data_IF_099415964906
#
_entry.id   IF_099415964906
#
_cell.length_a   1.000
_cell.length_b   1.000
_cell.length_c   1.000
_cell.angle_alpha   90.00
_cell.angle_beta   90.00
_cell.angle_gamma   90.00
#
_symmetry.space_group_name_H-M   'P 1'
#
loop_
_entity.id
_entity.type
_entity.pdbx_description
1 polymer ?
#
# COMPACT_ATOMS: atom_id res chain seq x y z
N UNK A 1 -49.74 13.66 33.56
CA UNK A 1 -48.81 13.03 32.26
C UNK A 1 -48.66 11.95 32.56
N UNK A 2 -48.45 10.50 31.52
CA UNK A 2 -48.44 9.02 32.18
C UNK A 2 -46.61 9.43 31.31
N UNK A 3 -45.31 9.14 32.08
CA UNK A 3 -44.50 8.40 31.37
C UNK A 3 -44.77 7.46 30.85
N UNK A 4 -44.22 7.57 29.39
CA UNK A 4 -43.89 6.58 28.52
C UNK A 4 -43.21 5.67 29.41
N UNK A 5 -43.22 4.33 29.56
CA UNK A 5 -42.14 3.36 29.37
C UNK A 5 -41.08 3.51 28.33
N UNK A 6 -39.95 3.64 28.47
CA UNK A 6 -39.09 3.15 27.69
C UNK A 6 -39.48 1.70 26.81
N UNK A 7 -39.42 1.42 25.22
CA UNK A 7 -39.41 -0.16 25.30
C UNK A 7 -38.89 -0.08 24.28
N UNK A 8 -38.46 -1.46 23.43
CA UNK A 8 -37.92 -1.73 22.59
C UNK A 8 -38.12 -2.87 22.11
N UNK A 9 -37.69 -3.81 20.82
CA UNK A 9 -38.20 -4.93 19.77
C UNK A 9 -36.78 -5.13 19.38
N UNK A 10 -36.64 -6.00 19.38
CA UNK A 10 -35.11 -6.57 18.73
C UNK A 10 -35.51 -8.04 17.91
N UNK A 11 -35.14 -8.36 16.96
CA UNK A 11 -35.83 -9.18 15.97
C UNK A 11 -34.62 -9.95 14.84
N UNK A 12 -34.64 -10.97 15.76
CA UNK A 12 -33.46 -11.77 15.33
C UNK A 12 -33.92 -12.92 14.20
N UNK A 13 -33.30 -13.79 13.32
CA UNK A 13 -33.21 -14.91 12.39
C UNK A 13 -32.12 -15.77 13.54
N UNK A 14 -32.45 -17.21 13.41
CA UNK A 14 -32.23 -18.25 14.17
C UNK A 14 -30.84 -18.25 13.13
N UNK A 15 -31.18 -18.67 11.91
CA UNK A 15 -29.73 -18.87 10.97
C UNK A 15 -29.82 -17.57 10.11
N UNK A 16 -28.62 -17.22 10.22
CA UNK A 16 -27.75 -16.27 9.89
C UNK A 16 -26.53 -16.00 8.61
N UNK A 17 -26.62 -16.68 7.49
CA UNK A 17 -25.94 -17.05 6.09
C UNK A 17 -25.45 -15.57 5.79
N UNK A 18 -23.98 -15.79 5.91
CA UNK A 18 -23.09 -14.64 5.19
C UNK A 18 -21.93 -14.91 4.22
N UNK A 19 -22.58 -13.84 3.29
CA UNK A 19 -21.68 -14.44 2.22
C UNK A 19 -20.61 -12.66 1.84
N UNK A 20 -19.52 -13.34 1.83
CA UNK A 20 -18.28 -12.83 1.50
C UNK A 20 -17.94 -12.57 2.72
N UNK A 21 -16.34 -12.18 2.93
CA UNK A 21 -15.55 -11.70 4.35
C UNK A 21 -16.52 -10.70 4.74
N UNK A 22 -16.68 -9.46 4.28
CA UNK A 22 -17.19 -8.75 4.32
C UNK A 22 -18.86 -8.33 4.64
N UNK A 23 -19.58 -9.73 4.45
CA UNK A 23 -20.64 -9.89 4.26
C UNK A 23 -21.63 -10.00 5.48
N UNK A 24 -22.77 -9.09 5.06
CA UNK A 24 -23.50 -9.09 6.75
C UNK A 24 -25.00 -9.84 6.68
N UNK A 25 -25.75 -10.03 8.60
CA UNK A 25 -27.06 -10.32 8.14
C UNK A 25 -27.46 -9.24 9.37
N UNK A 26 -28.51 -8.97 8.68
CA UNK A 26 -29.23 -7.63 9.18
C UNK A 26 -30.36 -8.10 10.76
N UNK A 27 -30.32 -7.31 11.89
CA UNK A 27 -30.82 -7.43 12.85
C UNK A 27 -31.63 -5.99 13.02
N UNK A 28 -32.90 -6.15 12.82
CA UNK A 28 -33.86 -5.29 13.09
C UNK A 28 -34.09 -5.03 14.62
N UNK A 29 -33.82 -3.83 14.82
CA UNK A 29 -34.61 -3.22 16.29
C UNK A 29 -34.78 -1.61 16.21
N UNK A 30 -36.62 -1.59 17.00
CA UNK A 30 -36.88 -0.82 17.18
C UNK A 30 -37.09 -0.19 18.40
N UNK A 31 -37.51 1.02 18.60
CA UNK A 31 -37.68 1.78 19.97
C UNK A 31 -39.18 2.41 19.79
N UNK A 32 -39.31 3.40 20.92
CA UNK A 32 -39.94 4.25 21.26
C UNK A 32 -39.65 5.18 21.55
N UNK A 33 -38.27 5.79 21.32
CA UNK A 33 -37.79 6.74 21.76
C UNK A 33 -36.09 6.86 21.03
N UNK A 34 -35.84 8.08 21.09
CA UNK A 34 -34.38 8.15 19.99
C UNK A 34 -33.40 7.19 21.14
N UNK A 35 -32.79 6.20 19.98
CA UNK A 35 -31.69 5.57 21.08
C UNK A 35 -30.18 5.79 20.24
N UNK A 36 -29.22 5.52 21.08
CA UNK A 36 -27.85 4.75 20.78
C UNK A 36 -28.30 3.12 20.60
N UNK A 37 -27.41 2.77 19.66
CA UNK A 37 -27.63 1.44 19.94
C UNK A 37 -26.67 0.82 18.99
N UNK A 38 -25.97 -0.49 19.43
CA UNK A 38 -24.61 -1.20 19.58
C UNK A 38 -25.42 -2.84 19.46
N UNK A 39 -24.49 -3.47 18.42
CA UNK A 39 -24.14 -4.68 18.31
C UNK A 39 -23.05 -5.41 19.05
N UNK A 40 -22.53 -6.45 20.19
CA UNK A 40 -21.18 -6.97 20.49
C UNK A 40 -21.52 -7.89 20.08
N UNK A 41 -20.06 -9.00 19.86
CA UNK A 41 -20.01 -9.85 20.19
C UNK A 41 -18.89 -10.46 21.75
N UNK A 42 -19.77 -11.24 22.50
CA UNK A 42 -18.74 -11.53 23.52
C UNK A 42 -18.27 -13.05 23.82
N UNK A 43 -16.86 -13.22 23.30
CA UNK A 43 -16.82 -14.38 23.22
C UNK A 43 -16.96 -15.55 24.73
N UNK A 44 -17.75 -16.66 24.60
CA UNK A 44 -17.98 -17.12 26.29
C UNK A 44 -16.98 -17.48 27.02
N UNK A 45 -15.67 -17.29 26.14
CA UNK A 45 -14.72 -18.18 26.88
C UNK A 45 -13.86 -16.41 27.79
N UNK A 46 -14.52 -15.27 27.54
CA UNK A 46 -14.18 -14.56 28.02
C UNK A 46 -12.87 -13.34 27.55
N UNK A 47 -12.76 -13.46 26.73
CA UNK A 47 -11.72 -13.40 26.00
C UNK A 47 -11.37 -12.08 25.42
N UNK A 48 -13.00 -11.99 24.42
CA UNK A 48 -12.72 -11.01 23.24
C UNK A 48 -14.54 -10.57 23.18
N UNK A 49 -14.18 -9.25 23.31
CA UNK A 49 -15.33 -8.37 23.15
C UNK A 49 -15.04 -7.68 21.80
N UNK A 50 -15.89 -7.79 20.61
CA UNK A 50 -16.34 -7.28 19.51
C UNK A 50 -17.16 -6.68 19.25
N UNK A 51 -16.63 -5.38 18.91
CA UNK A 51 -18.46 -4.40 18.07
C UNK A 51 -18.83 -4.67 16.70
N UNK A 52 -19.28 -5.38 17.29
CA UNK A 52 -20.03 -5.50 15.12
C UNK A 52 -20.80 -4.17 14.33
N UNK A 53 -21.60 -3.77 15.21
CA UNK A 53 -22.14 -2.36 14.79
C UNK A 53 -22.41 -1.58 15.62
N UNK A 54 -22.68 0.08 15.23
CA UNK A 54 -23.05 1.04 16.16
C UNK A 54 -23.61 1.92 15.01
N UNK A 55 -25.54 2.56 15.59
CA UNK A 55 -25.94 3.47 15.25
C UNK A 55 -26.23 5.07 16.53
N UNK A 56 -25.51 6.14 16.21
CA UNK A 56 -25.46 6.95 17.22
C UNK A 56 -27.10 7.50 18.06
N UNK A 57 -28.17 7.26 16.53
CA UNK A 57 -29.42 7.65 17.43
C UNK A 57 -30.45 7.51 16.66
N UNK A 58 -31.30 6.31 16.96
CA UNK A 58 -32.86 6.12 15.52
C UNK A 58 -34.04 5.07 16.72
N UNK A 59 -34.57 5.75 15.88
CA UNK A 59 -36.21 5.43 16.57
C UNK A 59 -36.26 3.43 15.94
N UNK A 60 -35.97 3.20 14.62
CA UNK A 60 -35.68 1.55 13.55
C UNK A 60 -34.76 1.43 13.30
N UNK A 61 -33.70 0.91 12.84
CA UNK A 61 -32.95 0.52 12.49
C UNK A 61 -32.53 -0.75 12.27
N UNK A 62 -31.30 -1.23 11.65
CA UNK A 62 -30.84 -2.33 11.28
C UNK A 62 -29.37 -2.44 11.70
N UNK A 63 -29.22 -3.22 12.64
CA UNK A 63 -27.86 -3.44 12.93
C UNK A 63 -27.23 -4.43 12.07
N UNK A 64 -25.81 -4.47 11.78
CA UNK A 64 -25.17 -5.57 10.69
C UNK A 64 -24.54 -6.77 11.57
N UNK A 65 -24.96 -7.79 11.93
CA UNK A 65 -24.20 -8.74 12.11
C UNK A 65 -23.33 -9.55 11.32
N UNK A 66 -21.76 -9.23 11.36
CA UNK A 66 -20.62 -9.20 10.34
C UNK A 66 -19.69 -10.33 10.77
N UNK A 67 -19.15 -11.08 10.33
CA UNK A 67 -17.90 -11.87 10.92
C UNK A 67 -16.59 -11.43 10.39
N UNK A 68 -16.62 -10.52 9.41
CA UNK A 68 -15.07 -9.23 9.16
C UNK A 68 -15.61 -8.33 8.45
N UNK A 69 -14.77 -7.34 8.84
CA UNK A 69 -14.52 -5.75 7.66
C UNK A 69 -13.07 -5.66 7.09
N UNK A 70 -13.15 -4.91 6.06
CA UNK A 70 -12.37 -4.49 5.24
C UNK A 70 -11.28 -5.88 5.20
N UNK A 71 -11.48 -7.07 4.66
CA UNK A 71 -11.36 -8.58 3.74
C UNK A 71 -10.70 -9.52 5.45
N UNK A 72 -10.56 -8.77 6.67
CA UNK A 72 -10.30 -9.18 8.13
C UNK A 72 -11.47 -9.76 8.67
N UNK A 73 -11.26 -10.64 9.04
CA UNK A 73 -11.72 -11.74 9.81
C UNK A 73 -12.12 -11.23 11.58
N UNK A 74 -13.01 -11.02 11.93
CA UNK A 74 -13.22 -9.90 13.48
C UNK A 74 -13.71 -11.29 14.13
N UNK A 75 -14.73 -11.86 13.65
CA UNK A 75 -15.11 -13.29 14.95
C UNK A 75 -14.42 -14.38 14.39
N UNK A 76 -14.00 -14.92 15.84
CA UNK A 76 -13.58 -16.63 15.45
C UNK A 76 -14.87 -17.62 15.08
N UNK A 77 -14.30 -18.82 14.66
CA UNK A 77 -15.11 -19.92 14.78
C UNK A 77 -15.40 -19.80 16.79
N UNK A 78 -16.41 -20.16 17.04
CA UNK A 78 -16.85 -20.33 19.02
C UNK A 78 -18.18 -19.67 19.15
N UNK A 79 -18.25 -20.21 20.47
CA UNK A 79 -19.36 -19.56 21.19
C UNK A 79 -19.28 -18.18 21.41
N UNK A 80 -20.36 -17.32 21.06
CA UNK A 80 -20.78 -15.78 21.44
C UNK A 80 -22.50 -15.34 22.54
N UNK A 81 -21.95 -14.30 23.09
CA UNK A 81 -23.23 -13.91 23.55
C UNK A 81 -23.09 -12.33 22.75
N UNK A 82 -24.29 -12.54 21.97
CA UNK A 82 -24.53 -11.16 21.02
C UNK A 82 -25.27 -10.51 22.25
N UNK A 83 -25.12 -9.17 22.00
CA UNK A 83 -25.12 -8.21 23.23
C UNK A 83 -25.53 -7.04 22.23
N UNK A 84 -27.16 -6.79 22.45
CA UNK A 84 -27.33 -5.43 21.94
C UNK A 84 -27.70 -4.45 22.78
N UNK A 85 -27.41 -3.76 22.92
CA UNK A 85 -27.12 -2.64 23.73
C UNK A 85 -27.86 -1.17 23.21
N UNK A 86 -29.14 -1.13 23.84
CA UNK A 86 -30.02 0.61 23.52
C UNK A 86 -30.12 1.47 24.86
N UNK A 87 -29.57 2.68 24.09
CA UNK A 87 -29.46 3.54 25.80
C UNK A 87 -30.28 4.99 24.91
N UNK A 88 -31.11 4.95 25.95
CA UNK A 88 -31.89 6.41 25.08
C UNK A 88 -31.00 7.64 25.81
N UNK A 89 -30.11 8.10 25.02
CA UNK A 89 -29.35 9.96 25.29
C UNK A 89 -29.94 10.55 26.37
N UNK A 90 -30.88 10.69 26.57
CA UNK A 90 -31.91 12.18 26.88
C UNK A 90 -32.06 11.88 28.64
N UNK A 91 -32.17 10.27 28.85
CA UNK A 91 -32.88 10.14 30.68
C UNK A 91 -31.76 8.79 30.59
N UNK A 92 -30.87 8.12 29.94
CA UNK A 92 -29.50 7.88 30.66
C UNK A 92 -30.37 6.30 30.43
N UNK A 93 -31.58 5.95 29.92
CA UNK A 93 -32.35 4.70 30.52
C UNK A 93 -31.77 3.64 29.38
N UNK A 94 -31.22 2.56 30.10
CA UNK A 94 -30.58 1.58 28.95
C UNK A 94 -31.82 -0.06 28.60
N UNK A 95 -31.46 -0.48 27.88
CA UNK A 95 -32.17 -1.85 27.52
C UNK A 95 -30.98 -2.85 26.95
N UNK A 96 -30.31 -3.87 27.32
CA UNK A 96 -29.81 -4.71 27.08
C UNK A 96 -30.43 -5.86 26.80
N UNK A 97 -30.32 -6.70 25.02
CA UNK A 97 -30.87 -7.84 24.83
C UNK A 97 -29.54 -8.64 24.67
N UNK A 98 -30.06 -9.79 24.98
CA UNK A 98 -28.08 -10.83 25.05
C UNK A 98 -28.73 -12.06 24.18
N UNK A 99 -28.68 -12.26 23.25
CA UNK A 99 -28.69 -13.68 22.36
C UNK A 99 -27.18 -14.50 22.45
N UNK A 100 -27.25 -15.94 22.77
CA UNK A 100 -26.49 -17.25 22.61
C UNK A 100 -26.49 -17.55 21.34
N UNK A 101 -24.96 -17.36 20.87
CA UNK A 101 -24.68 -18.00 19.40
C UNK A 101 -23.70 -18.68 19.35
N UNK A 102 -23.87 -18.97 17.93
CA UNK A 102 -22.24 -19.93 17.68
C UNK A 102 -21.98 -19.16 16.30
N UNK A 103 -20.70 -18.99 16.04
CA UNK A 103 -20.32 -18.16 14.88
C UNK A 103 -19.75 -19.61 14.11
N UNK A 104 -19.86 -20.06 12.75
CA UNK A 104 -18.88 -20.86 11.84
C UNK A 104 -18.38 -19.91 11.05
N UNK A 105 -16.78 -19.65 11.54
CA UNK A 105 -16.06 -18.65 10.54
C UNK A 105 -14.51 -19.42 10.17
N UNK A 106 -15.21 -20.46 8.51
CA UNK A 106 -13.75 -21.01 8.24
C UNK A 106 -12.46 -20.16 8.21
N UNK A 107 -11.06 -19.85 8.35
CA UNK A 107 -10.08 -19.77 7.87
C UNK A 107 -10.16 -18.90 6.28
N UNK A 108 -9.85 -18.09 6.21
CA UNK A 108 -9.62 -17.85 4.87
C UNK A 108 -8.16 -17.58 4.71
N UNK A 109 -7.77 -18.29 3.23
CA UNK A 109 -6.35 -18.77 3.01
C UNK A 109 -6.21 -17.58 1.98
N UNK A 110 -5.82 -16.50 2.27
CA UNK A 110 -5.43 -15.58 1.05
C UNK A 110 -3.87 -15.64 0.29
N UNK A 111 -3.58 -15.73 -0.87
CA UNK A 111 -2.17 -15.73 -1.68
C UNK A 111 -1.57 -14.69 -1.34
N UNK A 112 -0.27 -14.92 -0.63
CA UNK A 112 0.92 -13.46 -0.30
C UNK A 112 0.68 -12.88 -1.38
N UNK A 113 0.65 -11.81 -0.79
CA UNK A 113 0.84 -10.42 -2.03
C UNK A 113 2.51 -10.41 -1.89
N UNK A 114 3.01 -10.22 -3.31
CA UNK A 114 4.43 -10.26 -2.82
C UNK A 114 4.80 -8.44 -2.91
N UNK A 115 5.47 -8.04 -1.53
CA UNK A 115 5.67 -6.26 -1.00
C UNK A 115 6.36 -5.83 -1.72
N UNK A 116 7.70 -6.32 -2.18
CA UNK A 116 8.30 -5.62 -2.89
C UNK A 116 9.01 -6.37 -3.96
N UNK A 117 9.49 -5.48 -5.21
CA UNK A 117 10.22 -6.07 -6.37
C UNK A 117 11.80 -6.37 -5.81
N UNK A 118 12.32 -7.33 -6.21
CA UNK A 118 13.61 -7.82 -5.37
C UNK A 118 14.58 -6.85 -6.13
N UNK A 119 15.24 -5.96 -5.32
CA UNK A 119 16.58 -4.80 -6.64
C UNK A 119 17.41 -5.28 -6.84
N UNK A 120 17.88 -6.60 -5.81
CA UNK A 120 19.15 -7.49 -6.05
C UNK A 120 19.00 -7.74 -7.09
N UNK A 121 17.66 -8.22 -8.14
CA UNK A 121 18.08 -8.92 -9.09
C UNK A 121 18.08 -8.13 -10.36
N UNK A 122 17.71 -6.97 -10.54
CA UNK A 122 17.83 -6.09 -11.23
C UNK A 122 19.44 -6.04 -11.86
N UNK A 123 19.43 -5.62 -13.27
CA UNK A 123 20.92 -5.54 -13.68
C UNK A 123 20.60 -3.81 -14.10
N UNK A 124 22.06 -3.59 -14.11
CA UNK A 124 22.47 -2.24 -14.41
C UNK A 124 22.12 -1.88 -15.91
N UNK A 125 21.25 -0.68 -15.79
CA UNK A 125 20.68 -0.55 -16.81
C UNK A 125 21.44 0.90 -17.70
N UNK A 126 22.52 1.25 -16.72
CA UNK A 126 23.77 1.64 -17.79
C UNK A 126 24.86 1.62 -17.21
N UNK A 127 25.83 1.81 -18.58
CA UNK A 127 27.19 1.38 -17.97
C UNK A 127 27.72 2.38 -16.95
N UNK A 128 28.80 1.77 -16.54
CA UNK A 128 29.62 2.98 -15.51
C UNK A 128 30.35 3.92 -16.54
N UNK A 129 30.28 5.20 -15.77
CA UNK A 129 30.26 6.72 -16.66
C UNK A 129 31.95 6.31 -16.38
N UNK A 130 32.39 7.04 -17.87
CA UNK A 130 33.81 7.20 -17.89
C UNK A 130 34.23 7.79 -17.77
N UNK A 131 33.66 9.11 -16.62
CA UNK A 131 34.46 10.46 -16.14
C UNK A 131 35.61 10.68 -15.95
N UNK A 132 36.30 9.84 -15.10
CA UNK A 132 37.59 9.45 -14.67
C UNK A 132 38.40 9.96 -15.91
N UNK A 133 38.33 8.21 -16.80
CA UNK A 133 39.26 8.44 -18.08
C UNK A 133 38.78 9.14 -19.03
N UNK A 134 37.79 9.88 -18.93
CA UNK A 134 37.58 10.95 -20.06
C UNK A 134 38.25 12.14 -19.91
N UNK A 135 38.09 12.90 -18.35
CA UNK A 135 38.75 13.47 -17.95
C UNK A 135 40.27 13.47 -17.70
N UNK A 136 40.88 12.47 -17.77
CA UNK A 136 42.25 11.69 -17.95
C UNK A 136 42.56 12.31 -19.54
N UNK A 137 42.02 11.90 -19.86
CA UNK A 137 42.21 11.49 -21.53
C UNK A 137 42.41 13.14 -22.50
N UNK A 138 41.24 14.01 -21.53
CA UNK A 138 41.27 15.63 -22.33
C UNK A 138 42.25 15.97 -22.00
N UNK A 139 42.86 15.72 -20.28
CA UNK A 139 44.25 16.49 -19.93
C UNK A 139 45.19 15.97 -21.17
N UNK A 140 45.75 14.96 -21.10
CA UNK A 140 46.80 13.94 -22.03
C UNK A 140 46.71 15.00 -23.79
N UNK A 141 45.21 14.61 -23.73
CA UNK A 141 45.37 15.13 -25.33
C UNK A 141 45.70 16.82 -25.20
N UNK A 142 45.04 17.56 -24.30
CA UNK A 142 45.58 18.77 -24.14
C UNK A 142 47.05 19.33 -24.01
N UNK A 143 47.85 18.43 -23.18
CA UNK A 143 48.82 18.26 -22.95
C UNK A 143 50.19 18.39 -24.26
N UNK A 144 49.10 17.41 -25.00
CA UNK A 144 49.96 16.57 -26.68
C UNK A 144 49.55 17.80 -27.24
N UNK A 145 48.99 18.65 -27.37
CA UNK A 145 48.52 19.53 -28.16
C UNK A 145 49.23 20.77 -28.17
N UNK A 146 49.58 21.38 -26.73
CA UNK A 146 50.58 22.16 -26.20
C UNK A 146 51.85 21.64 -26.58
N UNK A 147 52.70 20.25 -26.67
CA UNK A 147 53.89 20.02 -26.68
C UNK A 147 54.38 20.09 -28.15
N UNK A 148 52.65 19.59 -28.87
CA UNK A 148 53.17 19.62 -30.46
C UNK A 148 53.27 20.91 -31.02
N UNK A 149 52.83 21.67 -30.59
CA UNK A 149 52.56 23.27 -30.73
C UNK A 149 53.76 23.86 -30.43
N UNK A 150 54.85 23.22 -29.11
CA UNK A 150 55.96 24.10 -29.30
C UNK A 150 56.96 23.24 -29.85
N UNK A 151 57.18 22.02 -29.69
CA UNK A 151 57.81 21.49 -30.96
C UNK A 151 57.94 21.67 -32.25
N UNK A 152 57.03 22.10 -32.75
CA UNK A 152 56.53 22.67 -33.64
C UNK A 152 57.29 23.95 -34.14
N UNK A 153 57.89 24.75 -33.12
CA UNK A 153 58.27 25.97 -33.09
C UNK A 153 59.74 26.06 -34.20
N UNK A 154 60.04 26.93 -34.62
CA UNK A 154 61.67 27.01 -35.49
C UNK A 154 62.41 27.53 -35.16
N UNK A 155 63.27 26.99 -34.68
CA UNK A 155 64.37 26.91 -33.89
C UNK A 155 65.06 28.53 -33.44
N UNK A 156 64.96 29.44 -34.54
CA UNK A 156 65.76 30.97 -34.77
C UNK A 156 63.98 31.60 -34.66
N UNK A 157 63.68 32.60 -33.69
CA UNK A 157 63.06 33.37 -34.44
C UNK A 157 63.56 34.62 -35.30
N UNK A 158 63.49 35.19 -35.84
CA UNK A 158 64.00 36.07 -36.29
C UNK A 158 63.15 37.41 -35.61
N UNK A 159 64.75 38.11 -34.71
CA UNK A 159 64.54 39.22 -34.22
C UNK A 159 63.24 40.52 -34.37
N UNK A 160 61.89 39.93 -34.53
CA UNK A 160 60.74 41.31 -34.67
C UNK A 160 59.95 40.72 -33.33
N UNK A 161 59.41 41.69 -32.54
CA UNK A 161 58.69 41.98 -31.64
C UNK A 161 57.02 41.52 -31.79
N UNK A 162 57.20 40.62 -32.69
CA UNK A 162 56.01 39.73 -32.38
C UNK A 162 55.01 38.54 -31.33
N UNK A 163 54.42 39.18 -30.77
CA UNK A 163 53.77 38.73 -29.43
C UNK A 163 53.81 36.93 -29.85
N UNK A 164 53.95 36.47 -28.61
CA UNK A 164 54.10 34.29 -28.26
C UNK A 164 52.65 34.45 -28.76
N UNK A 165 52.40 33.69 -29.81
CA UNK A 165 51.41 33.48 -30.43
C UNK A 165 50.54 32.41 -29.50
N UNK A 166 49.81 33.06 -28.79
CA UNK A 166 48.99 32.53 -28.00
C UNK A 166 48.05 31.55 -28.35
N UNK A 167 47.78 31.72 -29.26
CA UNK A 167 46.32 30.99 -30.27
C UNK A 167 46.10 29.20 -29.78
N UNK A 168 47.91 28.69 -29.69
CA UNK A 168 47.98 27.33 -29.92
C UNK A 168 47.82 26.94 -28.05
N UNK A 169 47.97 28.30 -27.26
CA UNK A 169 47.55 27.25 -25.80
C UNK A 169 46.12 27.33 -25.58
N UNK A 170 45.41 28.88 -26.27
CA UNK A 170 44.52 28.83 -26.10
C UNK A 170 43.27 28.13 -26.60
N UNK A 171 44.13 27.13 -28.04
CA UNK A 171 43.48 25.87 -28.33
C UNK A 171 42.93 24.76 -27.77
N UNK A 172 44.48 24.74 -27.16
CA UNK A 172 44.42 23.20 -25.87
C UNK A 172 43.77 23.60 -25.01
N UNK A 173 44.08 24.48 -24.64
CA UNK A 173 42.85 24.60 -22.89
C UNK A 173 41.22 24.62 -23.39
N UNK A 174 40.71 25.03 -24.31
CA UNK A 174 39.49 25.14 -25.21
C UNK A 174 39.19 23.35 -25.34
N UNK A 175 40.00 22.91 -25.88
CA UNK A 175 40.01 21.49 -25.94
C UNK A 175 39.69 20.85 -24.92
N UNK A 176 40.46 20.82 -23.88
CA UNK A 176 40.87 20.46 -22.92
C UNK A 176 39.69 20.33 -21.76
N UNK A 177 39.29 21.92 -21.81
CA UNK A 177 38.01 21.91 -21.34
C UNK A 177 36.36 21.25 -21.60
N UNK A 178 36.64 21.45 -22.76
CA UNK A 178 35.73 21.15 -23.84
C UNK A 178 35.16 19.47 -23.59
N UNK A 179 36.23 18.72 -23.47
CA UNK A 179 35.97 17.51 -23.12
C UNK A 179 35.75 16.81 -21.76
N UNK A 180 36.51 17.68 -20.97
CA UNK A 180 36.39 17.64 -19.22
C UNK A 180 35.17 18.08 -19.08
N UNK A 181 34.16 19.30 -19.73
CA UNK A 181 33.35 19.41 -19.63
C UNK A 181 32.00 17.93 -20.01
N UNK A 182 32.45 17.42 -21.57
CA UNK A 182 31.49 16.67 -21.64
C UNK A 182 31.79 14.95 -21.42
N UNK A 183 33.32 14.90 -20.31
CA UNK A 183 33.07 13.47 -19.86
C UNK A 183 32.43 14.32 -18.34
N UNK A 184 32.65 15.34 -18.08
CA UNK A 184 31.59 15.43 -16.50
C UNK A 184 30.34 15.33 -16.70
N UNK A 185 29.54 15.30 -17.88
CA UNK A 185 27.97 15.11 -18.29
C UNK A 185 27.89 13.82 -18.74
N UNK A 186 29.12 13.15 -19.09
CA UNK A 186 28.49 11.28 -19.23
C UNK A 186 28.51 10.88 -17.96
N UNK A 187 26.97 10.12 -18.47
CA UNK A 187 25.78 9.53 -17.50
C UNK A 187 26.08 7.90 -17.76
N UNK A 188 26.94 7.58 -18.72
CA UNK A 188 27.13 5.95 -19.46
C UNK A 188 26.11 5.77 -20.59
N UNK A 189 26.31 4.61 -20.73
CA UNK A 189 25.30 4.47 -22.18
C UNK A 189 24.43 3.77 -21.72
N UNK A 190 23.25 3.84 -22.19
CA UNK A 190 22.11 2.52 -21.85
C UNK A 190 22.53 1.37 -22.51
N UNK A 191 22.45 0.27 -21.42
CA UNK A 191 22.59 -1.28 -21.79
C UNK A 191 21.31 -1.39 -22.35
N UNK A 192 20.49 -1.32 -23.32
CA UNK A 192 19.24 -1.69 -23.67
C UNK A 192 18.59 -3.03 -23.47
N UNK A 193 19.75 -3.95 -23.45
CA UNK A 193 19.72 -5.34 -23.05
C UNK A 193 18.88 -5.17 -21.56
N UNK A 194 19.87 -5.06 -20.44
CA UNK A 194 19.17 -4.49 -19.67
C UNK A 194 18.06 -3.91 -18.76
N UNK A 195 17.76 -2.84 -19.72
CA UNK A 195 16.58 -2.15 -19.61
C UNK A 195 15.54 -2.83 -20.06
N UNK A 196 15.79 -3.86 -20.88
CA UNK A 196 14.70 -4.63 -21.42
C UNK A 196 14.10 -5.71 -20.53
N UNK A 197 15.35 -6.60 -20.02
CA UNK A 197 14.99 -7.37 -19.19
C UNK A 197 14.65 -6.85 -18.02
N UNK A 198 14.72 -5.74 -17.63
CA UNK A 198 14.09 -5.21 -15.64
C UNK A 198 12.66 -4.80 -16.11
N UNK A 199 12.36 -4.21 -17.44
CA UNK A 199 10.99 -3.90 -17.69
C UNK A 199 10.16 -5.36 -17.85
N UNK A 200 10.80 -6.34 -18.44
CA UNK A 200 9.79 -7.99 -18.08
C UNK A 200 10.15 -8.20 -16.88
N UNK A 201 10.90 -8.22 -15.79
CA UNK A 201 10.57 -8.28 -14.43
C UNK A 201 9.28 -7.50 -13.97
N UNK A 202 9.41 -6.22 -14.00
CA UNK A 202 8.18 -5.05 -13.45
C UNK A 202 6.97 -5.63 -13.88
N UNK A 203 6.78 -5.77 -15.57
CA UNK A 203 5.91 -6.56 -16.44
C UNK A 203 5.37 -7.71 -15.52
N UNK A 204 6.21 -8.92 -15.38
CA UNK A 204 5.90 -10.12 -14.59
C UNK A 204 5.77 -9.95 -13.49
N UNK A 205 6.34 -9.03 -12.57
CA UNK A 205 6.05 -8.66 -11.32
C UNK A 205 4.21 -8.01 -10.97
N UNK A 206 3.83 -7.13 -12.00
CA UNK A 206 2.63 -6.41 -12.09
C UNK A 206 1.36 -7.41 -12.22
N UNK A 207 2.24 -8.40 -13.08
CA UNK A 207 1.23 -9.57 -13.35
C UNK A 207 1.04 -10.26 -12.16
N UNK A 208 2.02 -10.59 -11.59
CA UNK A 208 1.94 -11.27 -10.15
C UNK A 208 0.87 -10.82 -9.66
N UNK A 209 1.30 -9.60 -9.35
CA UNK A 209 0.56 -9.00 -8.05
C UNK A 209 -0.91 -8.57 -7.98
N UNK A 210 -1.03 -8.51 -9.52
CA UNK A 210 -2.92 -8.61 -10.16
C UNK A 210 -3.42 -9.19 -9.96
N UNK A 211 -2.48 -10.75 -10.35
CA UNK A 211 -3.53 -12.09 -10.27
C UNK A 211 -3.76 -12.58 -9.07
N UNK A 212 -2.63 -12.58 -8.21
CA UNK A 212 -2.68 -12.49 -6.53
C UNK A 212 -4.11 -11.62 -5.85
N UNK A 213 -4.16 -10.48 -6.28
CA UNK A 213 -5.06 -9.75 -6.08
C UNK A 213 -6.66 -10.02 -6.45
N UNK A 214 -6.52 -10.36 -7.69
CA UNK A 214 -7.96 -11.26 -8.26
C UNK A 214 -8.37 -12.80 -7.63
N UNK A 215 -7.21 -13.29 -7.40
CA UNK A 215 -7.50 -14.51 -6.44
C UNK A 215 -7.77 -14.53 -5.07
N UNK A 216 -7.83 -13.27 -4.70
CA UNK A 216 -7.95 -12.60 -3.36
C UNK A 216 -9.00 -12.59 -3.03
N UNK A 217 -9.54 -11.37 -4.13
CA UNK A 217 -11.37 -11.04 -3.96
C UNK A 217 -12.26 -11.94 -4.58
N UNK A 218 -11.61 -13.24 -4.85
CA UNK A 218 -12.57 -13.83 -5.93
C UNK A 218 -12.60 -15.17 -4.43
N UNK A 219 -11.61 -15.19 -3.57
CA UNK A 219 -11.75 -16.40 -2.25
C UNK A 219 -12.63 -15.05 -1.27
N UNK A 220 -12.04 -13.96 -1.55
CA UNK A 220 -13.57 -13.44 -0.22
C UNK A 220 -14.75 -13.15 -0.93
N UNK A 221 -14.85 -13.13 -1.67
CA UNK A 221 -15.99 -13.38 -2.21
C UNK A 221 -17.03 -14.72 -2.74
N UNK A 222 -16.28 -15.62 -2.80
CA UNK A 222 -16.44 -17.02 -2.03
C UNK A 222 -16.69 -17.46 -1.28
N UNK A 223 -16.19 -16.44 -0.03
CA UNK A 223 -16.07 -17.01 1.53
C UNK A 223 -18.01 -17.06 1.92
N UNK A 224 -17.52 -17.90 2.52
CA UNK A 224 -19.18 -18.32 3.55
C UNK A 224 -19.18 -18.83 5.26
N UNK A 225 -19.59 -18.01 6.08
CA UNK A 225 -19.73 -18.18 7.52
C UNK A 225 -21.17 -17.65 7.50
N UNK A 226 -21.34 -18.11 8.67
CA UNK A 226 -22.81 -18.54 9.23
C UNK A 226 -22.72 -17.91 11.18
N UNK A 227 -23.91 -17.79 11.19
CA UNK A 227 -24.07 -17.05 12.82
C UNK A 227 -25.53 -17.62 13.09
N UNK A 228 -25.79 -18.63 13.91
CA UNK A 228 -26.61 -18.94 14.72
C UNK A 228 -27.12 -17.96 15.66
N UNK A 229 -28.16 -18.20 15.92
CA UNK A 229 -28.50 -17.31 17.21
C UNK A 229 -29.60 -17.92 17.73
N UNK A 230 -29.68 -17.72 19.30
CA UNK A 230 -30.90 -18.58 19.94
C UNK A 230 -31.92 -17.45 20.10
N UNK A 231 -33.13 -17.52 19.79
CA UNK A 231 -33.71 -16.17 20.15
C UNK A 231 -34.85 -16.07 21.36
N UNK A 232 -34.53 -17.36 22.01
CA UNK A 232 -35.29 -17.36 23.39
C UNK A 232 -33.75 -16.78 23.51
N UNK A 233 -33.93 -15.14 23.86
CA UNK A 233 -32.45 -14.43 24.81
C UNK A 233 -32.87 -14.89 26.37
N UNK A 234 -31.74 -14.77 26.88
CA UNK A 234 -31.14 -14.68 28.56
C UNK A 234 -31.58 -13.73 29.16
#
# INVERSE_FOLDING_TARGET
>A
MLRATYAATVTVRRDNAIAGIDGTALIRVRTNRLSRMSLQARSRDGIDVVTLDSVAAALDTTLQLRVGRSGRVMLRAGEYDFVVSLNDPRTGEAIIRRFAGIAVVPAIDYLPEPAVLDSSEYLPERAPSQRTGGIVGAVLIGAATVALGEALRAAEPIKGSGTVDSRYRVVGFTIALGAGAAAWFDRGRLLDRNARENRKREVQFAAKLRAARTENARRAAEYRASVSLDPEGR
#
